data_IF_130764085647
#
_entry.id   IF_130764085647
#
_cell.length_a   1.000
_cell.length_b   1.000
_cell.length_c   1.000
_cell.angle_alpha   90.00
_cell.angle_beta   90.00
_cell.angle_gamma   90.00
#
_symmetry.space_group_name_H-M   'P 1'
#
loop_
_entity.id
_entity.type
_entity.pdbx_description
1 polymer ?
#
# COMPACT_ATOMS: atom_id res chain seq x y z
N UNK A 1 16.63 8.33 0.43
CA UNK A 1 17.37 7.06 0.95
C UNK A 1 16.47 5.77 1.06
N UNK A 2 16.01 4.81 0.97
CA UNK A 2 14.79 4.02 1.68
C UNK A 2 15.80 2.35 1.90
N UNK A 3 15.81 2.22 3.46
CA UNK A 3 16.60 1.55 3.90
C UNK A 3 15.45 0.83 4.84
N UNK A 4 14.65 -0.49 4.47
CA UNK A 4 13.74 -1.32 5.05
C UNK A 4 13.99 -2.46 4.85
N UNK A 5 14.98 -2.89 5.97
CA UNK A 5 15.57 -4.13 6.50
C UNK A 5 14.61 -4.87 7.24
N UNK A 6 13.83 -4.56 8.31
CA UNK A 6 12.94 -5.05 8.91
C UNK A 6 11.46 -4.51 8.60
N UNK A 7 10.45 -5.92 8.81
CA UNK A 7 10.91 -7.12 9.71
C UNK A 7 11.55 -8.13 8.47
N UNK A 8 11.53 -7.30 6.94
CA UNK A 8 12.41 -8.39 6.00
C UNK A 8 12.82 -7.16 5.19
N UNK A 9 13.75 -7.42 4.37
CA UNK A 9 14.47 -6.57 3.33
C UNK A 9 13.63 -6.01 1.82
N UNK A 10 13.00 -4.84 2.01
CA UNK A 10 12.42 -4.38 1.38
C UNK A 10 12.94 -4.90 -0.72
N UNK A 11 14.10 -4.79 -0.37
CA UNK A 11 14.79 -4.95 -2.14
C UNK A 11 14.90 -6.26 -2.52
N UNK A 12 14.04 -7.68 -1.58
CA UNK A 12 13.54 -8.84 -2.27
C UNK A 12 12.47 -8.82 -2.69
N UNK A 13 11.89 -7.67 -2.62
CA UNK A 13 10.31 -7.68 -3.07
C UNK A 13 10.31 -6.58 -4.41
N UNK A 14 10.70 -4.91 -3.92
CA UNK A 14 10.87 -3.95 -4.33
C UNK A 14 11.90 -3.50 -4.14
N UNK A 15 12.64 -3.39 -6.44
CA UNK A 15 13.94 -2.53 -6.67
C UNK A 15 13.29 -1.10 -6.69
N UNK A 16 14.63 -0.84 -7.05
CA UNK A 16 14.40 0.82 -7.55
C UNK A 16 14.65 0.95 -8.50
N UNK A 17 12.81 1.70 -9.02
CA UNK A 17 12.92 2.14 -10.62
C UNK A 17 13.94 3.52 -11.10
N UNK A 18 13.44 4.76 -11.60
CA UNK A 18 13.58 5.67 -12.20
C UNK A 18 14.64 6.51 -10.76
N UNK A 19 14.50 6.01 -10.13
CA UNK A 19 15.46 6.73 -9.19
C UNK A 19 16.00 5.73 -8.00
N UNK A 20 17.51 5.58 -7.60
CA UNK A 20 17.85 4.62 -6.59
C UNK A 20 17.84 5.29 -5.77
N UNK A 21 16.90 4.49 -4.87
CA UNK A 21 16.84 4.68 -3.62
C UNK A 21 17.70 3.87 -2.85
N UNK A 22 18.71 3.09 -3.23
CA UNK A 22 19.46 1.76 -2.03
C UNK A 22 20.89 2.79 -1.51
N UNK A 23 20.74 2.19 -0.38
CA UNK A 23 22.33 2.45 0.06
C UNK A 23 23.32 1.86 -0.40
N UNK A 24 24.33 2.15 -1.14
CA UNK A 24 25.44 1.99 -1.32
C UNK A 24 26.60 1.64 0.42
N UNK A 25 26.98 1.00 0.63
CA UNK A 25 27.27 0.49 2.05
C UNK A 25 27.86 1.79 2.51
N UNK A 26 27.59 1.76 3.33
CA UNK A 26 27.28 3.10 4.79
C UNK A 26 29.12 2.98 5.14
N UNK A 27 29.54 3.66 4.13
CA UNK A 27 31.03 4.53 4.64
C UNK A 27 31.17 4.46 6.09
N UNK A 28 31.61 3.48 6.81
CA UNK A 28 31.89 3.98 8.33
C UNK A 28 32.81 4.93 8.84
N UNK A 29 32.57 6.05 8.78
CA UNK A 29 33.43 7.58 9.47
C UNK A 29 32.86 7.53 10.80
N UNK A 30 33.90 7.51 11.91
CA UNK A 30 33.34 7.57 13.40
C UNK A 30 32.93 8.59 13.94
N UNK A 31 32.55 9.98 12.90
CA UNK A 31 32.21 11.25 13.56
C UNK A 31 31.09 11.83 12.41
N UNK A 32 29.81 10.78 12.36
CA UNK A 32 28.55 11.40 11.72
C UNK A 32 28.04 11.73 13.11
N UNK A 33 27.17 13.19 12.70
CA UNK A 33 25.98 13.60 13.44
C UNK A 33 24.65 12.49 12.80
N UNK A 34 23.87 12.11 13.76
CA UNK A 34 22.90 11.81 13.38
C UNK A 34 21.51 11.79 14.22
N UNK A 35 20.79 12.31 13.37
CA UNK A 35 19.10 12.38 13.65
C UNK A 35 18.29 11.14 13.58
N UNK A 36 17.50 10.64 14.77
CA UNK A 36 16.46 9.56 14.77
C UNK A 36 15.58 9.87 15.11
N UNK A 37 14.16 9.76 14.45
CA UNK A 37 13.05 10.20 14.68
C UNK A 37 11.81 8.70 14.84
N UNK A 38 11.29 8.16 15.80
CA UNK A 38 10.27 7.13 16.36
C UNK A 38 8.85 8.01 15.90
N UNK A 39 8.32 7.96 15.30
CA UNK A 39 7.38 8.66 15.04
C UNK A 39 6.04 7.45 14.28
N UNK A 40 5.55 6.45 15.17
CA UNK A 40 4.32 5.67 14.80
C UNK A 40 2.66 6.30 15.49
N UNK A 41 1.77 5.67 14.06
CA UNK A 41 0.69 6.14 14.83
C UNK A 41 0.49 7.35 14.66
N UNK A 42 0.79 8.54 15.98
CA UNK A 42 0.25 9.72 15.74
C UNK A 42 1.47 10.08 17.05
N UNK A 43 2.07 11.36 16.36
CA UNK A 43 3.37 11.47 17.12
C UNK A 43 3.16 13.26 16.65
N UNK A 44 2.67 14.06 17.47
CA UNK A 44 2.40 15.34 17.80
C UNK A 44 3.41 16.21 17.56
N UNK A 45 4.55 15.60 18.49
CA UNK A 45 6.01 16.72 18.69
C UNK A 45 6.39 16.94 16.63
N UNK A 46 6.49 15.35 16.41
CA UNK A 46 7.01 15.55 14.72
C UNK A 46 6.09 16.12 13.87
N UNK A 47 4.54 16.03 13.51
CA UNK A 47 4.13 16.66 12.76
C UNK A 47 3.95 17.62 13.24
N UNK A 48 3.82 18.29 14.31
CA UNK A 48 4.02 20.16 14.43
C UNK A 48 5.86 20.81 13.83
N UNK A 49 6.65 19.73 13.74
CA UNK A 49 7.69 19.98 13.64
C UNK A 49 7.56 20.06 12.07
N UNK A 50 7.12 19.08 11.47
CA UNK A 50 6.99 18.86 10.22
C UNK A 50 5.91 20.37 9.36
N UNK A 51 5.33 20.39 10.34
CA UNK A 51 4.14 21.92 9.87
C UNK A 51 4.58 23.36 9.80
N UNK A 52 5.46 23.25 10.69
CA UNK A 52 5.57 24.64 11.63
C UNK A 52 6.94 24.92 11.91
N UNK A 53 7.41 24.48 11.52
CA UNK A 53 9.35 24.61 11.63
C UNK A 53 10.40 24.85 9.99
N UNK A 54 11.14 25.07 10.08
CA UNK A 54 12.10 25.24 8.69
C UNK A 54 12.95 23.92 8.95
N UNK A 55 12.28 22.64 9.16
CA UNK A 55 12.38 21.33 9.22
C UNK A 55 14.10 21.35 8.34
N UNK A 56 13.96 21.52 7.10
CA UNK A 56 14.66 21.20 6.18
C UNK A 56 16.16 21.82 6.64
N UNK A 57 15.98 23.12 6.38
CA UNK A 57 17.33 23.62 7.25
C UNK A 57 17.78 23.00 8.54
N UNK A 58 16.97 22.81 9.72
CA UNK A 58 17.33 22.80 10.91
C UNK A 58 17.89 21.06 10.34
N UNK A 59 17.51 20.20 9.63
CA UNK A 59 17.87 19.10 9.52
C UNK A 59 19.39 18.27 8.53
N UNK A 60 19.63 19.70 7.89
CA UNK A 60 20.88 19.82 6.90
C UNK A 60 22.01 19.86 7.78
N UNK A 61 21.77 19.59 9.24
CA UNK A 61 22.76 19.85 10.47
C UNK A 61 23.44 18.57 10.55
N UNK A 62 22.71 17.50 10.34
CA UNK A 62 22.83 16.08 10.02
C UNK A 62 23.42 15.64 8.86
N UNK A 63 24.62 14.62 9.05
CA UNK A 63 24.24 13.82 8.38
C UNK A 63 24.35 12.39 7.46
N UNK A 64 23.30 11.87 8.76
CA UNK A 64 22.31 10.81 8.77
C UNK A 64 20.81 11.14 9.37
N UNK A 65 20.29 11.00 8.83
CA UNK A 65 18.81 11.33 9.05
C UNK A 65 17.58 10.05 9.37
N UNK A 66 17.43 8.97 10.57
CA UNK A 66 16.51 8.05 9.89
C UNK A 66 14.88 8.03 11.02
N UNK A 67 13.96 7.89 10.03
CA UNK A 67 12.75 7.98 10.82
C UNK A 67 12.01 6.29 9.92
N UNK A 68 11.65 6.48 11.37
CA UNK A 68 10.92 5.60 11.35
C UNK A 68 9.18 5.91 11.82
N UNK A 69 8.44 5.52 11.02
CA UNK A 69 6.79 6.29 10.75
C UNK A 69 6.14 5.29 9.70
N UNK A 70 4.73 5.27 10.05
CA UNK A 70 3.58 5.03 9.68
C UNK A 70 2.95 6.64 9.05
N UNK A 71 2.88 7.70 9.13
CA UNK A 71 2.34 8.74 9.50
C UNK A 71 2.52 9.38 7.85
N UNK A 72 1.45 9.50 7.19
CA UNK A 72 1.44 10.57 6.18
C UNK A 72 1.43 12.02 6.49
N UNK A 73 2.53 12.54 5.92
CA UNK A 73 3.00 13.74 6.18
C UNK A 73 3.18 14.52 4.98
N UNK A 74 2.49 14.49 3.42
CA UNK A 74 2.75 14.66 2.29
C UNK A 74 1.59 15.79 2.45
N UNK A 75 0.93 16.24 3.06
CA UNK A 75 -0.21 17.46 2.77
C UNK A 75 0.38 18.52 3.96
N UNK A 76 1.54 17.66 5.20
CA UNK A 76 1.63 19.01 6.07
C UNK A 76 2.76 19.89 5.54
N UNK A 77 3.53 18.70 4.68
CA UNK A 77 5.49 19.22 4.03
C UNK A 77 4.56 20.42 3.24
N UNK A 78 3.62 20.38 2.45
CA UNK A 78 3.10 21.23 0.91
C UNK A 78 2.64 22.52 1.52
N UNK A 79 1.96 22.00 3.12
CA UNK A 79 1.26 23.43 3.62
C UNK A 79 2.32 24.02 4.34
N UNK A 80 3.18 23.84 4.82
CA UNK A 80 4.27 24.57 5.64
C UNK A 80 4.85 25.18 4.98
N UNK A 81 4.36 26.68 5.33
CA UNK A 81 4.83 27.74 4.49
C UNK A 81 6.41 28.34 4.96
N UNK A 82 7.40 27.85 5.65
CA UNK A 82 8.01 27.90 5.95
C UNK A 82 9.13 27.32 5.48
N UNK A 83 9.13 26.61 4.24
CA UNK A 83 9.86 25.68 3.50
C UNK A 83 9.54 26.08 1.66
N UNK A 84 8.79 27.46 1.50
CA UNK A 84 8.04 27.57 0.73
C UNK A 84 9.13 27.70 -0.72
N UNK A 85 10.39 28.42 0.26
CA UNK A 85 11.38 29.08 -1.24
C UNK A 85 12.65 27.65 -1.45
N UNK A 86 11.91 26.33 -1.03
CA UNK A 86 12.37 25.12 -1.23
C UNK A 86 12.40 25.01 -2.71
N UNK A 87 13.37 24.77 -3.77
CA UNK A 87 13.13 24.71 -5.04
C UNK A 87 12.68 23.36 -5.22
N UNK A 88 12.67 22.09 -4.77
CA UNK A 88 11.29 20.61 -4.61
C UNK A 88 9.97 21.43 -4.45
N UNK A 89 10.06 21.89 -3.58
CA UNK A 89 8.72 22.08 -3.24
C UNK A 89 8.17 23.10 -4.14
N UNK A 90 8.60 23.99 -4.37
CA UNK A 90 7.98 25.20 -5.63
C UNK A 90 8.29 24.45 -7.09
N UNK A 91 8.80 23.54 -7.50
CA UNK A 91 8.45 22.70 -8.43
C UNK A 91 7.02 21.52 -8.53
N UNK A 92 6.68 21.33 -7.37
CA UNK A 92 5.46 20.78 -7.36
C UNK A 92 4.49 21.59 -7.51
N UNK A 93 4.49 22.84 -6.25
CA UNK A 93 3.48 23.88 -6.69
C UNK A 93 3.31 24.75 -7.60
N UNK A 94 4.68 24.42 -8.40
CA UNK A 94 3.87 25.33 -10.15
C UNK A 94 3.21 24.21 -11.24
N UNK A 95 3.36 23.53 -10.80
CA UNK A 95 2.31 22.12 -11.88
C UNK A 95 1.05 22.13 -10.71
N UNK A 96 0.55 21.83 -9.59
CA UNK A 96 0.13 21.26 -9.06
C UNK A 96 -0.30 21.74 -8.01
N UNK A 97 -1.83 22.18 -7.92
CA UNK A 97 -2.44 22.98 -7.13
C UNK A 97 -2.57 22.30 -5.84
N UNK A 98 -2.04 23.29 -4.56
CA UNK A 98 -1.79 23.03 -2.94
C UNK A 98 -3.08 22.07 -2.50
N UNK A 99 -4.19 22.01 -2.83
CA UNK A 99 -5.19 20.93 -2.38
C UNK A 99 -5.53 19.48 -2.86
N UNK A 100 -4.56 19.65 -4.24
CA UNK A 100 -4.37 18.36 -4.88
C UNK A 100 -2.90 17.93 -4.41
N UNK A 101 -2.07 18.25 -3.78
CA UNK A 101 -0.69 18.02 -3.20
C UNK A 101 -1.00 17.08 -1.24
N UNK A 102 -1.89 16.07 -1.57
CA UNK A 102 -1.95 15.28 -0.89
C UNK A 102 -1.00 13.78 -1.37
N UNK A 103 -0.93 13.22 0.18
CA UNK A 103 -0.83 11.63 -0.65
C UNK A 103 -1.78 11.01 -1.54
N UNK A 104 -2.87 11.13 -1.81
CA UNK A 104 -3.84 10.69 -2.72
C UNK A 104 -3.36 10.78 -3.94
N UNK A 105 -3.08 11.84 -4.51
CA UNK A 105 -3.19 12.09 -6.00
C UNK A 105 -1.30 12.05 -5.81
N UNK A 106 -0.56 12.20 -5.37
CA UNK A 106 0.58 11.88 -5.21
C UNK A 106 1.95 10.56 -5.09
N UNK A 107 0.80 10.01 -4.47
CA UNK A 107 0.95 8.47 -4.17
C UNK A 107 1.67 7.98 -5.66
N UNK A 108 0.40 7.40 -7.06
CA UNK A 108 0.60 6.46 -7.50
C UNK A 108 1.89 7.10 -8.46
N UNK A 109 2.51 8.18 -8.34
CA UNK A 109 3.65 8.93 -9.50
C UNK A 109 4.93 8.77 -8.50
N UNK A 110 4.73 9.02 -6.97
CA UNK A 110 5.94 9.12 -6.20
C UNK A 110 6.08 6.78 -6.50
N UNK A 111 5.17 6.34 -5.89
CA UNK A 111 5.26 4.95 -5.77
C UNK A 111 6.05 4.11 -7.31
N UNK A 112 5.63 4.94 -8.65
CA UNK A 112 6.06 4.29 -9.74
C UNK A 112 7.44 5.23 -10.04
N UNK A 113 7.56 5.82 -9.31
CA UNK A 113 9.14 6.25 -9.46
C UNK A 113 9.96 5.32 -8.87
N UNK A 114 9.83 5.24 -7.73
CA UNK A 114 10.47 4.66 -7.01
C UNK A 114 10.63 3.45 -6.88
N UNK A 115 9.50 2.86 -6.97
CA UNK A 115 9.39 1.09 -7.03
C UNK A 115 8.99 0.53 -8.33
N UNK A 116 9.79 -0.82 -8.85
CA UNK A 116 9.71 -1.46 -9.64
C UNK A 116 9.49 -3.27 -8.66
N UNK A 117 8.80 -3.94 -8.99
CA UNK A 117 8.71 -5.05 -8.68
C UNK A 117 9.26 -5.97 -8.92
N UNK A 118 9.93 -6.77 -7.65
CA UNK A 118 11.20 -7.67 -7.71
C UNK A 118 10.78 -9.01 -8.58
N UNK A 119 11.63 -9.78 -9.23
CA UNK A 119 11.70 -11.14 -10.14
C UNK A 119 10.74 -11.87 -9.70
N UNK A 120 10.66 -12.00 -7.89
CA UNK A 120 9.64 -12.76 -7.02
C UNK A 120 8.54 -12.49 -7.10
N UNK A 121 8.02 -10.80 -7.28
CA UNK A 121 6.94 -10.20 -7.18
C UNK A 121 6.32 -10.42 -8.88
N UNK A 122 6.48 -10.48 -9.87
CA UNK A 122 6.92 -10.51 -11.39
C UNK A 122 5.87 -11.75 -11.13
N UNK A 123 6.86 -13.19 -11.13
CA UNK A 123 6.43 -14.47 -11.16
C UNK A 123 5.24 -14.83 -10.14
N UNK A 124 5.08 -14.15 -9.20
CA UNK A 124 3.95 -14.35 -8.48
C UNK A 124 2.56 -13.68 -8.68
N UNK A 125 2.91 -12.58 -9.79
CA UNK A 125 1.75 -12.12 -10.57
C UNK A 125 1.18 -12.47 -11.90
N UNK A 126 2.68 -13.45 -12.52
CA UNK A 126 2.44 -13.40 -14.19
C UNK A 126 1.32 -14.20 -15.13
N UNK A 127 0.91 -15.43 -13.69
CA UNK A 127 -0.75 -15.67 -14.60
C UNK A 127 -1.63 -15.00 -14.43
N UNK A 128 -1.65 -13.73 -13.77
CA UNK A 128 -2.99 -13.06 -13.77
C UNK A 128 -2.67 -11.70 -14.89
N UNK A 129 -1.59 -11.53 -14.88
CA UNK A 129 -1.31 -10.45 -15.60
C UNK A 129 -1.71 -10.88 -16.94
N UNK A 130 -1.10 -12.88 -17.47
CA UNK A 130 -1.41 -13.39 -18.40
C UNK A 130 -2.69 -13.18 -18.86
N UNK A 131 -3.64 -13.38 -17.85
CA UNK A 131 -5.00 -13.91 -18.07
C UNK A 131 -5.37 -12.19 -18.78
N UNK A 132 -4.98 -11.22 -18.01
CA UNK A 132 -5.24 -10.07 -18.45
C UNK A 132 -5.07 -9.52 -20.09
N UNK A 133 -3.73 -9.68 -19.99
CA UNK A 133 -3.49 -9.85 -21.46
C UNK A 133 -4.21 -10.94 -22.64
N UNK A 134 -4.77 -11.67 -22.24
CA UNK A 134 -5.33 -12.26 -23.26
C UNK A 134 -6.99 -12.11 -22.96
N UNK A 135 -7.56 -11.42 -22.73
CA UNK A 135 -8.96 -10.09 -22.39
C UNK A 135 -9.47 -10.85 -21.38
N UNK A 136 -9.19 -11.34 -20.10
CA UNK A 136 -9.65 -11.55 -19.08
C UNK A 136 -10.38 -9.93 -18.94
N UNK A 137 -11.37 -10.23 -17.67
CA UNK A 137 -11.46 -8.81 -16.95
C UNK A 137 -11.27 -9.33 -15.71
N UNK A 138 -10.65 -8.55 -15.01
CA UNK A 138 -9.91 -8.54 -13.95
C UNK A 138 -10.64 -7.65 -12.70
N UNK A 139 -11.98 -8.53 -11.69
CA UNK A 139 -12.50 -7.88 -10.94
C UNK A 139 -11.88 -8.29 -9.05
N UNK A 140 -11.18 -6.92 -8.65
CA UNK A 140 -10.45 -6.90 -7.34
C UNK A 140 -11.86 -7.20 -6.16
N UNK A 141 -11.37 -7.78 -5.15
CA UNK A 141 -12.19 -7.34 -3.90
C UNK A 141 -11.27 -7.77 -2.94
N UNK A 142 -11.20 -6.08 -1.87
CA UNK A 142 -10.43 -6.29 -0.75
C UNK A 142 -11.29 -5.77 0.50
N UNK A 143 -11.09 -7.27 0.70
CA UNK A 143 -12.01 -7.14 3.08
C UNK A 143 -11.00 -6.53 3.74
N UNK A 144 -10.89 -6.13 4.28
CA UNK A 144 -10.80 -5.23 5.86
C UNK A 144 -11.26 -5.56 6.70
N UNK A 145 -11.28 -7.00 7.25
CA UNK A 145 -12.40 -6.95 8.65
C UNK A 145 -11.75 -6.69 9.77
N UNK A 146 -10.53 -6.10 10.22
CA UNK A 146 -10.25 -6.06 11.40
C UNK A 146 -10.17 -6.81 12.24
N UNK A 147 -10.37 -6.99 13.62
CA UNK A 147 -9.90 -7.86 14.54
C UNK A 147 -10.78 -9.23 13.78
N UNK A 148 -10.40 -10.29 13.73
CA UNK A 148 -10.94 -11.78 13.03
C UNK A 148 -10.34 -12.79 13.86
N UNK A 149 -10.62 -14.14 13.62
CA UNK A 149 -9.98 -15.28 14.26
C UNK A 149 -8.01 -15.03 13.32
N UNK A 150 -7.98 -14.86 11.77
CA UNK A 150 -6.96 -14.75 11.76
C UNK A 150 -5.90 -13.62 12.26
N UNK A 151 -6.44 -12.67 12.85
CA UNK A 151 -6.07 -11.43 13.06
C UNK A 151 -6.49 -10.77 14.51
N UNK A 152 -6.28 -11.80 15.61
CA UNK A 152 -7.04 -11.18 16.64
C UNK A 152 -6.78 -10.29 17.50
N UNK A 153 -5.33 -9.51 17.43
CA UNK A 153 -5.06 -8.26 17.60
C UNK A 153 -5.36 -6.89 17.17
N UNK A 154 -6.09 -6.64 16.20
CA UNK A 154 -6.38 -5.82 15.43
C UNK A 154 -7.68 -5.16 16.17
N UNK A 155 -7.53 -3.95 15.18
CA UNK A 155 -9.00 -2.81 15.96
C UNK A 155 -10.32 -3.48 15.18
N UNK A 156 -11.71 -3.32 15.92
CA UNK A 156 -12.60 -3.70 15.90
C UNK A 156 -13.14 -3.11 14.86
N UNK A 157 -14.24 -3.41 14.19
CA UNK A 157 -14.95 -2.64 13.24
C UNK A 157 -16.33 -3.86 13.16
N UNK A 158 -17.14 -2.95 13.74
CA UNK A 158 -18.68 -4.07 13.93
C UNK A 158 -19.43 -4.22 12.52
N UNK A 159 -19.48 -2.63 11.99
CA UNK A 159 -19.75 -2.56 10.50
C UNK A 159 -19.48 -3.60 9.31
N UNK A 160 -18.62 -4.32 9.62
CA UNK A 160 -17.70 -5.29 8.61
C UNK A 160 -18.08 -6.27 9.00
N UNK A 161 -18.59 -6.68 10.03
CA UNK A 161 -18.89 -7.95 9.77
C UNK A 161 -19.86 -8.90 9.05
N UNK A 162 -20.59 -8.20 8.27
CA UNK A 162 -21.12 -8.86 6.93
C UNK A 162 -20.87 -7.96 5.97
N UNK A 163 -19.38 -7.27 5.63
CA UNK A 163 -18.89 -7.47 4.40
C UNK A 163 -18.92 -7.97 3.31
N UNK A 164 -18.53 -9.21 3.68
CA UNK A 164 -18.71 -10.05 2.62
C UNK A 164 -19.51 -10.72 2.15
N UNK A 165 -20.53 -10.86 2.93
CA UNK A 165 -22.17 -11.43 2.98
C UNK A 165 -22.50 -10.09 1.67
N UNK A 166 -22.73 -9.05 2.07
CA UNK A 166 -22.84 -7.91 1.35
C UNK A 166 -22.29 -7.52 -0.09
N UNK A 167 -21.04 -8.24 -0.28
CA UNK A 167 -20.43 -8.25 -1.52
C UNK A 167 -20.52 -9.31 -2.10
N UNK A 168 -21.27 -10.25 -1.42
CA UNK A 168 -21.53 -11.75 -2.45
C UNK A 168 -23.07 -11.62 -2.91
N UNK A 169 -23.74 -10.91 -2.36
CA UNK A 169 -25.24 -10.69 -2.47
C UNK A 169 -24.91 -9.74 -3.61
N UNK A 170 -24.38 -8.50 -3.93
CA UNK A 170 -23.72 -7.76 -4.94
C UNK A 170 -22.75 -8.97 -6.42
N UNK A 171 -22.15 -9.14 -6.00
CA UNK A 171 -21.60 -10.21 -6.68
C UNK A 171 -22.88 -10.98 -7.57
N UNK A 172 -23.81 -11.38 -6.61
CA UNK A 172 -24.67 -12.43 -7.61
C UNK A 172 -25.64 -11.59 -8.21
N UNK A 173 -25.88 -10.25 -8.22
CA UNK A 173 -26.97 -9.44 -8.89
C UNK A 173 -26.22 -8.93 -9.95
N UNK A 174 -24.86 -8.52 -10.20
CA UNK A 174 -24.06 -8.28 -11.36
C UNK A 174 -24.28 -9.08 -11.85
N UNK A 175 -24.71 -10.27 -12.21
CA UNK A 175 -24.73 -11.84 -13.15
C UNK A 175 -22.77 -12.51 -13.08
N UNK A 176 -22.16 -11.87 -13.02
CA UNK A 176 -20.10 -11.58 -12.63
C UNK A 176 -20.44 -13.31 -12.93
N UNK A 177 -21.04 -14.18 -12.20
CA UNK A 177 -20.80 -15.83 -11.92
C UNK A 177 -20.97 -16.45 -13.63
N UNK A 178 -21.81 -15.36 -14.45
CA UNK A 178 -22.47 -15.51 -16.37
C UNK A 178 -21.12 -15.18 -17.43
N UNK A 179 -20.15 -14.51 -16.61
CA UNK A 179 -18.50 -13.96 -17.64
C UNK A 179 -17.94 -14.89 -17.05
N UNK A 180 -17.80 -15.22 -18.87
CA UNK A 180 -16.72 -16.99 -18.31
C UNK A 180 -15.18 -15.90 -18.92
N UNK A 181 -15.08 -14.87 -19.14
CA UNK A 181 -13.52 -14.13 -19.41
C UNK A 181 -13.60 -13.04 -18.32
N UNK A 182 -14.18 -13.48 -16.95
CA UNK A 182 -13.83 -12.59 -15.56
C UNK A 182 -13.42 -13.82 -14.96
N UNK A 183 -12.14 -13.15 -13.97
CA UNK A 183 -11.37 -13.56 -12.97
C UNK A 183 -11.58 -12.99 -11.60
N UNK A 184 -12.08 -13.29 -10.16
CA UNK A 184 -12.01 -12.52 -9.78
C UNK A 184 -11.50 -12.37 -8.77
N UNK A 185 -10.24 -11.70 -8.63
CA UNK A 185 -9.24 -11.54 -7.54
C UNK A 185 -9.72 -11.07 -6.30
N UNK A 186 -9.31 -11.80 -4.95
CA UNK A 186 -9.57 -11.98 -3.90
C UNK A 186 -7.92 -11.70 -2.83
N UNK A 187 -8.28 -10.46 -2.02
CA UNK A 187 -7.44 -10.26 -0.73
C UNK A 187 -8.03 -9.80 0.68
N UNK A 188 -7.55 -10.30 1.67
CA UNK A 188 -8.52 -9.89 3.07
C UNK A 188 -7.63 -9.88 4.13
N UNK A 189 -7.56 -9.64 5.16
CA UNK A 189 -7.11 -9.86 6.49
C UNK A 189 -7.72 -11.22 7.08
N UNK A 190 -8.73 -11.60 6.76
CA UNK A 190 -9.24 -13.13 7.21
C UNK A 190 -9.71 -14.04 6.24
N UNK A 191 -9.08 -15.16 6.98
CA UNK A 191 -9.31 -16.59 6.07
C UNK A 191 -10.86 -16.52 6.15
N UNK A 192 -11.88 -16.48 7.18
CA UNK A 192 -13.41 -16.91 6.90
C UNK A 192 -13.64 -15.84 5.43
N UNK A 193 -13.30 -14.77 5.54
CA UNK A 193 -13.99 -13.99 4.58
C UNK A 193 -13.62 -14.10 3.14
N UNK A 194 -12.49 -14.97 3.04
CA UNK A 194 -11.59 -15.18 2.19
C UNK A 194 -12.55 -16.63 1.31
N UNK A 195 -12.17 -17.47 2.45
CA UNK A 195 -12.77 -18.91 1.86
C UNK A 195 -14.71 -18.68 1.66
N UNK A 196 -14.82 -17.96 1.81
CA UNK A 196 -16.87 -17.57 1.63
C UNK A 196 -16.77 -17.19 0.04
N UNK A 197 -15.74 -15.96 -0.35
CA UNK A 197 -16.28 -16.05 -1.61
C UNK A 197 -15.17 -16.77 -2.87
N UNK A 198 -14.13 -17.68 -2.01
CA UNK A 198 -13.63 -18.66 -2.87
C UNK A 198 -14.54 -19.78 -3.25
N UNK A 199 -15.73 -20.21 -1.95
CA UNK A 199 -16.48 -21.09 -2.07
C UNK A 199 -17.63 -20.90 -3.20
N UNK A 200 -17.97 -19.55 -3.20
CA UNK A 200 -19.45 -19.67 -3.97
C UNK A 200 -18.48 -19.05 -5.37
N UNK A 201 -17.54 -19.03 -5.52
CA UNK A 201 -16.73 -18.62 -7.22
C UNK A 201 -15.72 -19.45 -7.64
N UNK A 202 -15.31 -20.74 -7.39
CA UNK A 202 -14.10 -21.52 -7.47
C UNK A 202 -13.36 -21.80 -8.57
N UNK A 203 -14.20 -21.55 -9.63
CA UNK A 203 -13.48 -21.31 -10.66
C UNK A 203 -12.96 -20.27 -11.50
N UNK A 204 -13.58 -19.14 -10.96
CA UNK A 204 -12.95 -17.61 -11.46
C UNK A 204 -12.53 -17.12 -10.50
N UNK A 205 -12.00 -17.40 -8.96
CA UNK A 205 -11.66 -16.81 -7.50
C UNK A 205 -10.26 -17.04 -7.65
N UNK A 206 -9.67 -16.27 -7.64
CA UNK A 206 -7.93 -16.37 -7.91
C UNK A 206 -7.15 -15.91 -6.24
N UNK A 207 -6.38 -16.14 -5.50
CA UNK A 207 -5.58 -15.60 -4.33
C UNK A 207 -4.25 -15.85 -4.62
N UNK A 208 -3.56 -14.88 -3.98
CA UNK A 208 -2.12 -15.24 -3.78
C UNK A 208 -2.14 -16.09 -2.11
N UNK A 209 -1.32 -16.88 -2.75
CA UNK A 209 -0.93 -17.69 -1.46
C UNK A 209 0.19 -17.22 -0.40
N UNK A 210 -0.28 -17.70 0.68
CA UNK A 210 0.80 -17.37 1.59
C UNK A 210 -0.02 -16.60 3.28
N UNK A 211 0.72 -16.00 4.25
CA UNK A 211 0.03 -15.96 5.71
C UNK A 211 -0.53 -14.65 6.03
N UNK A 212 -1.47 -14.46 6.15
CA UNK A 212 -2.10 -12.89 6.66
C UNK A 212 -1.19 -12.60 7.57
N UNK A 213 -0.48 -11.19 7.13
CA UNK A 213 0.16 -10.57 8.17
C UNK A 213 -0.10 -9.28 8.24
N UNK A 214 0.13 -8.47 9.59
CA UNK A 214 0.35 -6.86 9.64
C UNK A 214 2.07 -7.03 9.77
N UNK A 215 2.46 -5.88 8.32
CA UNK A 215 3.86 -5.73 8.18
C UNK A 215 4.63 -4.47 9.12
N UNK A 216 3.76 -3.57 9.76
CA UNK A 216 4.26 -2.88 10.77
C UNK A 216 4.33 -3.55 12.10
N UNK A 217 3.14 -4.84 12.34
CA UNK A 217 2.72 -5.40 13.51
C UNK A 217 3.17 -6.93 13.25
N UNK A 218 3.70 -7.45 13.19
CA UNK A 218 4.10 -9.15 12.70
C UNK A 218 3.23 -9.72 13.87
N UNK A 219 2.59 -10.50 13.84
CA UNK A 219 2.39 -11.40 14.95
C UNK A 219 3.68 -12.57 15.04
N UNK A 220 3.80 -13.09 16.39
CA UNK A 220 5.02 -13.94 16.78
C UNK A 220 4.80 -15.50 15.91
N UNK A 221 5.69 -15.81 15.46
CA UNK A 221 5.85 -16.97 14.65
C UNK A 221 4.96 -17.03 13.25
N UNK A 222 4.64 -15.69 12.58
CA UNK A 222 4.44 -16.17 11.39
C UNK A 222 5.45 -16.05 10.47
N UNK A 223 5.47 -16.99 8.98
CA UNK A 223 6.37 -16.61 8.11
C UNK A 223 6.49 -15.24 7.43
N UNK A 224 7.27 -14.19 7.86
CA UNK A 224 7.53 -13.22 7.49
C UNK A 224 7.89 -12.94 6.34
N UNK A 225 8.62 -13.75 5.41
CA UNK A 225 9.02 -13.16 4.10
C UNK A 225 7.24 -13.54 3.14
N UNK A 226 7.17 -15.11 3.52
CA UNK A 226 5.79 -15.18 2.64
C UNK A 226 4.90 -14.59 2.73
N UNK A 227 4.79 -13.74 3.89
CA UNK A 227 3.52 -12.95 4.21
C UNK A 227 3.98 -11.42 3.48
N UNK A 228 4.98 -10.94 3.53
CA UNK A 228 5.57 -10.01 2.91
C UNK A 228 5.51 -9.91 1.46
N UNK A 229 5.72 -11.03 1.14
CA UNK A 229 5.70 -11.53 -0.83
C UNK A 229 4.30 -11.24 -0.97
N UNK A 230 3.22 -11.85 -0.02
CA UNK A 230 1.50 -11.81 -0.35
C UNK A 230 1.09 -10.83 -0.33
N UNK A 231 1.59 -9.41 1.16
CA UNK A 231 1.18 -8.19 0.59
C UNK A 231 1.69 -7.77 -0.29
N UNK A 232 2.45 -7.57 -0.47
CA UNK A 232 3.29 -6.66 -2.05
C UNK A 232 2.81 -7.06 -2.84
N UNK A 233 2.37 -8.57 -3.06
CA UNK A 233 1.79 -9.26 -4.72
C UNK A 233 0.56 -8.52 -4.82
N UNK A 234 -0.44 -9.28 -2.91
CA UNK A 234 -1.70 -8.78 -3.52
C UNK A 234 -1.92 -7.08 -4.07
N UNK A 235 -0.91 -6.10 -3.67
CA UNK A 235 -0.85 -4.64 -3.35
C UNK A 235 -0.54 -4.16 -5.07
N UNK A 236 0.20 -5.21 -5.66
CA UNK A 236 0.46 -4.86 -7.02
C UNK A 236 -0.96 -5.37 -7.89
N UNK A 237 -1.66 -6.48 -7.64
CA UNK A 237 -2.88 -6.92 -8.61
C UNK A 237 -3.78 -5.94 -8.27
N UNK A 238 -4.05 -5.47 -7.20
CA UNK A 238 -5.13 -4.23 -6.49
C UNK A 238 -5.06 -3.46 -7.69
N UNK A 239 -3.77 -2.69 -7.97
CA UNK A 239 -3.48 -1.71 -9.04
C UNK A 239 -3.62 -2.45 -10.27
N UNK A 240 -3.95 -3.44 -10.48
CA UNK A 240 -4.47 -3.89 -12.32
C UNK A 240 -5.78 -4.26 -12.85
N UNK A 241 -6.67 -3.94 -11.70
CA UNK A 241 -7.98 -4.26 -11.79
C UNK A 241 -8.88 -3.42 -12.58
N UNK A 242 -10.02 -4.20 -12.94
CA UNK A 242 -11.02 -3.67 -14.14
C UNK A 242 -11.94 -3.06 -13.28
N UNK A 243 -11.99 -3.51 -12.13
CA UNK A 243 -13.14 -3.34 -11.02
C UNK A 243 -12.57 -3.81 -9.78
N UNK A 244 -12.97 -2.64 -8.80
CA UNK A 244 -12.27 -2.50 -7.30
C UNK A 244 -13.46 -2.72 -6.63
N UNK A 245 -13.62 -3.62 -5.53
CA UNK A 245 -14.68 -3.54 -4.79
C UNK A 245 -14.02 -3.62 -3.37
N UNK A 246 -14.03 -2.26 -2.69
CA UNK A 246 -13.24 -2.20 -1.49
C UNK A 246 -14.18 -1.69 0.05
N UNK A 247 -13.77 -2.49 1.07
CA UNK A 247 -13.68 -1.87 2.17
C UNK A 247 -12.95 -0.50 2.37
N UNK A 248 -13.44 0.13 3.46
CA UNK A 248 -12.83 0.97 3.47
C UNK A 248 -11.33 0.40 4.59
N UNK A 249 -10.16 0.52 4.15
CA UNK A 249 -8.65 0.21 3.98
C UNK A 249 -7.77 1.40 3.28
N UNK A 250 -6.70 1.79 3.95
CA UNK A 250 -5.82 2.14 3.62
C UNK A 250 -4.88 1.74 2.41
N UNK A 251 -4.57 0.50 3.01
CA UNK A 251 -3.71 -0.43 1.82
C UNK A 251 -4.62 -0.82 0.30
N UNK A 252 -5.71 -0.45 0.10
CA UNK A 252 -6.29 -1.19 -0.29
C UNK A 252 -6.65 0.28 -1.54
N UNK A 253 -6.79 1.37 -0.89
CA UNK A 253 -7.21 2.41 -1.23
C UNK A 253 -5.85 2.89 -2.38
N UNK A 254 -4.78 2.46 -1.54
CA UNK A 254 -3.73 3.06 -2.58
C UNK A 254 -3.82 2.38 -3.56
N UNK A 255 -3.19 0.93 -3.36
CA UNK A 255 -3.11 -0.29 -4.43
C UNK A 255 -3.99 0.52 -5.56
N UNK A 256 -5.39 0.48 -5.52
CA UNK A 256 -6.57 0.97 -6.36
C UNK A 256 -5.98 2.79 -7.22
N UNK A 257 -5.20 3.49 -6.81
CA UNK A 257 -4.77 4.80 -6.99
C UNK A 257 -3.72 4.45 -8.17
N UNK A 258 -3.41 3.24 -8.30
CA UNK A 258 -2.22 2.44 -9.40
C UNK A 258 -2.56 2.82 -10.55
N UNK A 259 -4.24 2.12 -10.64
CA UNK A 259 -4.86 2.32 -11.74
C UNK A 259 -4.99 3.34 -12.43
N UNK A 260 -4.81 3.57 -13.53
CA UNK A 260 -5.27 4.58 -14.90
C UNK A 260 -6.40 5.62 -14.37
N UNK A 261 -7.44 4.71 -14.56
CA UNK A 261 -8.47 4.93 -14.44
C UNK A 261 -8.95 4.59 -12.57
N UNK A 262 -8.85 5.33 -11.81
CA UNK A 262 -8.95 4.39 -10.13
C UNK A 262 -10.38 4.94 -9.41
N UNK A 263 -11.33 5.70 -10.20
CA UNK A 263 -12.43 5.55 -9.62
C UNK A 263 -13.45 4.99 -10.54
N UNK A 264 -12.81 5.04 -11.49
CA UNK A 264 -14.17 4.15 -12.70
C UNK A 264 -14.32 2.14 -12.25
N UNK A 265 -15.25 2.25 -12.20
CA UNK A 265 -15.52 0.71 -11.86
C UNK A 265 -14.90 0.71 -10.31
N UNK A 266 -15.13 1.33 -9.43
CA UNK A 266 -14.43 1.57 -8.28
C UNK A 266 -16.00 1.07 -7.19
N UNK A 267 -16.09 0.26 -6.26
CA UNK A 267 -17.08 0.07 -5.46
C UNK A 267 -17.07 0.33 -4.41
N UNK A 268 -17.39 0.80 -3.31
CA UNK A 268 -16.72 1.24 -1.65
C UNK A 268 -17.85 0.52 -1.03
N UNK A 269 -17.31 -0.44 0.50
CA UNK A 269 -17.95 -0.49 1.74
C UNK A 269 -17.47 -0.02 2.84
N UNK A 270 -18.02 0.74 3.43
CA UNK A 270 -17.75 0.77 4.74
C UNK A 270 -18.08 0.44 5.81
#
# INVERSE_FOLDING_TARGET
MIDMTHPVDVKNYLLPNMYNWTLDNKTSNLNFTRKVIHAIDHEPNFENEIRNTKFIETWTQYDDIEIYTNIDLVSDIFRNPLIRNNTIIDMFLLNVPLEQLTLHSLFPFLFEILFQPSTEVVNAIQSILHDIENGYTLTCIHLRMGQNPSNPLDARFEDRASAAENILDFLNRTNLRKMQNTRIFIASDSEQALSKIVREFPNQTITIPGPIIHVDRPANGVHRLHGFLKVVTDFYVLGECHMSILTASGFSALANRRRTEPYQNLFKYD
#
